data_IF_183145149029
#
_entry.id   IF_183145149029
#
_cell.length_a   1.000
_cell.length_b   1.000
_cell.length_c   1.000
_cell.angle_alpha   90.00
_cell.angle_beta   90.00
_cell.angle_gamma   90.00
#
_symmetry.space_group_name_H-M   'P 1'
#
loop_
_entity.id
_entity.type
_entity.pdbx_description
1 polymer ?
#
# COMPACT_ATOMS: atom_id res chain seq x y z
N UNK A 1 54.03 55.24 -47.14
CA UNK A 1 53.26 54.30 -45.66
C UNK A 1 51.83 54.00 -46.01
N UNK A 2 51.86 52.68 -46.20
CA UNK A 2 50.75 51.85 -47.52
C UNK A 2 50.09 51.81 -45.55
N UNK A 3 49.04 52.03 -45.24
CA UNK A 3 47.92 52.15 -44.52
C UNK A 3 46.75 50.84 -45.04
N UNK A 4 47.33 49.33 -44.13
CA UNK A 4 46.32 48.12 -45.24
C UNK A 4 45.22 48.27 -44.48
N UNK A 5 44.06 49.25 -45.03
CA UNK A 5 42.37 48.91 -44.03
C UNK A 5 41.90 47.13 -44.63
N UNK A 6 42.28 46.48 -43.52
CA UNK A 6 42.14 45.05 -43.33
C UNK A 6 40.25 44.64 -43.57
N UNK A 7 39.73 44.51 -44.57
CA UNK A 7 38.34 44.05 -44.96
C UNK A 7 37.78 43.02 -43.88
N UNK A 8 37.03 43.47 -42.72
CA UNK A 8 36.62 42.17 -42.03
C UNK A 8 35.42 42.13 -42.39
N UNK A 9 34.76 40.97 -43.52
CA UNK A 9 33.69 40.63 -44.00
C UNK A 9 32.45 40.24 -42.72
N UNK A 10 31.39 41.09 -42.43
CA UNK A 10 30.49 41.13 -41.52
C UNK A 10 29.76 39.81 -41.85
N UNK A 11 30.15 38.64 -41.16
CA UNK A 11 29.16 37.45 -40.95
C UNK A 11 28.05 37.95 -40.49
N UNK A 12 27.08 38.00 -41.08
CA UNK A 12 25.86 38.06 -40.22
C UNK A 12 25.75 36.61 -39.43
N UNK A 13 25.00 36.86 -38.15
CA UNK A 13 24.95 35.88 -37.68
C UNK A 13 23.59 34.76 -38.38
N UNK A 14 24.00 33.42 -38.46
CA UNK A 14 22.66 32.72 -39.16
C UNK A 14 21.76 32.82 -37.66
N UNK A 15 20.90 32.97 -37.92
CA UNK A 15 19.44 32.69 -37.08
C UNK A 15 19.37 31.88 -36.21
N UNK A 16 19.35 31.82 -34.88
CA UNK A 16 18.58 31.12 -33.90
C UNK A 16 17.89 30.54 -34.55
N UNK A 17 18.00 28.92 -34.65
CA UNK A 17 17.04 27.98 -34.64
C UNK A 17 16.20 27.88 -33.04
N UNK A 18 14.83 28.43 -33.42
CA UNK A 18 14.27 28.63 -32.29
C UNK A 18 14.44 27.15 -31.95
N UNK A 19 14.87 26.66 -30.58
CA UNK A 19 14.53 25.61 -29.72
C UNK A 19 13.66 25.64 -28.98
N UNK A 20 12.91 24.37 -29.50
CA UNK A 20 11.17 24.35 -29.23
C UNK A 20 11.88 24.06 -27.52
N UNK A 21 10.51 24.54 -27.14
CA UNK A 21 10.31 24.44 -25.78
C UNK A 21 9.14 23.68 -25.36
N UNK A 22 8.99 22.29 -26.86
CA UNK A 22 7.77 21.33 -26.42
C UNK A 22 8.30 19.97 -25.48
N UNK A 23 9.87 19.98 -25.60
CA UNK A 23 10.12 18.69 -25.00
C UNK A 23 10.28 18.93 -23.60
N UNK A 24 10.30 20.09 -23.18
CA UNK A 24 10.10 20.51 -21.32
C UNK A 24 8.64 20.77 -21.05
N UNK A 25 7.48 21.16 -22.02
CA UNK A 25 6.40 20.86 -21.53
C UNK A 25 5.72 19.82 -22.22
N UNK A 26 5.61 18.84 -22.53
CA UNK A 26 5.48 17.70 -22.63
C UNK A 26 6.04 16.33 -21.54
N UNK A 27 7.21 16.85 -21.08
CA UNK A 27 7.44 15.88 -19.53
C UNK A 27 6.83 16.25 -18.52
N UNK A 28 6.35 17.86 -18.20
CA UNK A 28 5.87 18.09 -17.36
C UNK A 28 4.48 17.45 -17.13
N UNK A 29 3.60 17.34 -18.62
CA UNK A 29 2.19 16.75 -18.53
C UNK A 29 2.57 15.30 -18.33
N UNK A 30 3.52 14.51 -18.87
CA UNK A 30 4.00 13.28 -18.63
C UNK A 30 4.39 13.43 -16.80
N UNK A 31 4.42 14.49 -16.00
CA UNK A 31 5.26 13.62 -15.02
C UNK A 31 3.60 14.03 -13.76
N UNK A 32 2.98 14.96 -14.50
CA UNK A 32 2.22 15.01 -13.76
C UNK A 32 1.11 14.37 -13.78
N UNK A 33 0.71 13.42 -14.80
CA UNK A 33 -0.03 11.77 -15.50
C UNK A 33 0.68 10.87 -14.23
N UNK A 34 1.88 10.85 -14.44
CA UNK A 34 2.21 9.82 -13.23
C UNK A 34 1.97 9.98 -12.11
N UNK A 35 2.26 11.64 -11.32
CA UNK A 35 1.82 11.80 -10.21
C UNK A 35 0.52 11.47 -10.09
N UNK A 36 -0.56 12.26 -10.59
CA UNK A 36 -2.12 11.65 -10.22
C UNK A 36 -2.61 10.28 -10.32
N UNK A 37 -1.98 9.39 -11.25
CA UNK A 37 -2.21 8.05 -10.89
C UNK A 37 -1.41 7.14 -9.98
N UNK A 38 -0.31 8.03 -9.52
CA UNK A 38 0.20 7.44 -8.43
C UNK A 38 -0.42 7.73 -7.15
N UNK A 39 -1.12 9.17 -7.34
CA UNK A 39 -2.13 9.65 -5.88
C UNK A 39 -3.47 8.49 -5.78
N UNK A 40 -3.71 8.59 -6.94
CA UNK A 40 -5.07 7.25 -6.91
C UNK A 40 -4.69 6.03 -6.49
N UNK A 41 -3.75 5.49 -6.87
CA UNK A 41 -3.51 4.17 -6.35
C UNK A 41 -2.80 4.64 -4.50
N UNK A 42 -2.43 5.71 -4.29
CA UNK A 42 -2.17 5.80 -2.83
C UNK A 42 -3.76 5.60 -2.05
N UNK A 43 -4.37 6.51 -2.70
CA UNK A 43 -5.85 6.84 -2.24
C UNK A 43 -6.34 5.30 -2.20
N UNK A 44 -6.43 4.86 -3.07
CA UNK A 44 -7.38 2.87 -3.21
C UNK A 44 -6.40 2.20 -2.35
N UNK A 45 -5.49 2.78 -1.72
CA UNK A 45 -4.87 1.76 -0.55
C UNK A 45 -4.86 2.20 0.53
N UNK A 46 -4.70 3.68 0.61
CA UNK A 46 -5.21 3.76 2.22
C UNK A 46 -6.67 3.44 2.39
N UNK A 47 -7.85 4.09 1.73
CA UNK A 47 -9.05 3.23 1.64
C UNK A 47 -9.06 2.19 2.14
N UNK A 48 -8.41 0.82 1.22
CA UNK A 48 -8.37 -0.64 1.60
C UNK A 48 -7.80 -0.60 2.70
N UNK A 49 -6.40 -0.13 3.49
CA UNK A 49 -5.79 -0.30 4.80
C UNK A 49 -7.08 0.33 5.62
N UNK A 50 -7.83 1.58 5.66
CA UNK A 50 -9.11 1.59 6.52
C UNK A 50 -10.05 0.76 6.68
N UNK A 51 -10.25 0.38 5.60
CA UNK A 51 -11.69 -1.10 5.44
C UNK A 51 -11.19 -2.47 6.35
N UNK A 52 -9.73 -2.68 5.95
CA UNK A 52 -9.18 -3.68 6.41
C UNK A 52 -9.04 -3.67 8.17
N UNK A 53 -8.62 -2.60 8.69
CA UNK A 53 -8.65 -1.74 10.35
C UNK A 53 -9.98 -2.32 11.01
N UNK A 54 -11.10 -1.65 10.03
CA UNK A 54 -12.36 -1.49 10.35
C UNK A 54 -12.86 -3.13 10.99
N UNK A 55 -12.45 -3.99 10.10
CA UNK A 55 -12.77 -5.60 10.21
C UNK A 55 -12.25 -6.08 11.04
N UNK A 56 -10.77 -6.01 11.13
CA UNK A 56 -9.82 -6.17 12.17
C UNK A 56 -10.52 -5.98 13.85
N UNK A 57 -10.85 -4.56 13.65
CA UNK A 57 -11.24 -3.81 15.44
C UNK A 57 -12.49 -5.21 15.47
N UNK A 58 -13.90 -5.66 14.43
CA UNK A 58 -14.97 -6.02 14.61
C UNK A 58 -14.21 -7.40 15.16
N UNK A 59 -13.34 -7.98 14.03
CA UNK A 59 -12.98 -9.44 14.72
C UNK A 59 -12.48 -8.98 16.38
N UNK A 60 -11.44 -8.23 16.67
CA UNK A 60 -11.44 -8.49 17.98
C UNK A 60 -12.25 -8.47 18.93
N UNK A 61 -13.44 -7.73 18.59
CA UNK A 61 -15.03 -8.05 19.91
C UNK A 61 -15.25 -9.03 19.70
N UNK A 62 -14.63 -10.32 19.44
CA UNK A 62 -15.17 -11.40 20.02
C UNK A 62 -14.30 -12.50 20.31
N UNK A 63 -13.20 -11.69 20.32
CA UNK A 63 -12.19 -12.71 21.33
C UNK A 63 -12.19 -12.51 22.41
N UNK A 64 -11.67 -13.50 23.09
CA UNK A 64 -11.56 -13.23 24.78
C UNK A 64 -10.36 -12.07 25.04
N UNK A 65 -10.73 -11.27 26.34
CA UNK A 65 -9.91 -10.29 26.61
C UNK A 65 -7.94 -10.92 26.42
N UNK A 66 -6.96 -10.33 25.41
CA UNK A 66 -6.54 -10.73 25.69
C UNK A 66 -5.24 -11.33 24.09
N UNK A 67 -6.53 -12.01 23.79
CA UNK A 67 -6.83 -12.80 22.41
C UNK A 67 -6.65 -12.37 21.30
N UNK A 68 -6.35 -12.32 20.19
CA UNK A 68 -5.21 -13.28 20.09
C UNK A 68 -4.25 -13.02 20.39
N UNK A 69 -3.23 -14.35 21.10
CA UNK A 69 -1.83 -13.78 22.01
C UNK A 69 -0.82 -14.57 21.53
N UNK A 70 -0.95 -15.31 20.55
CA UNK A 70 0.16 -16.18 19.82
C UNK A 70 0.98 -17.26 20.90
N UNK A 71 0.33 -17.79 21.83
CA UNK A 71 0.76 -18.25 22.67
C UNK A 71 1.41 -17.83 23.91
N UNK A 72 1.40 -16.36 23.81
CA UNK A 72 2.06 -15.28 24.49
C UNK A 72 3.89 -15.40 24.28
N UNK A 73 4.24 -15.58 22.89
CA UNK A 73 5.89 -16.62 23.25
C UNK A 73 6.30 -16.87 24.50
N UNK A 74 5.11 -17.83 24.54
CA UNK A 74 5.91 -19.37 25.69
C UNK A 74 6.37 -20.60 25.46
N UNK A 75 7.06 -20.88 25.02
CA UNK A 75 7.68 -22.26 24.38
C UNK A 75 6.62 -23.58 24.97
N UNK A 76 5.94 -23.31 25.77
CA UNK A 76 5.13 -24.48 25.49
C UNK A 76 3.34 -24.74 24.74
N UNK A 77 3.14 -23.33 24.26
CA UNK A 77 2.43 -23.17 23.48
C UNK A 77 2.57 -23.03 22.25
N UNK A 78 3.75 -22.70 22.23
CA UNK A 78 4.18 -22.42 20.58
C UNK A 78 3.73 -21.43 19.66
N UNK A 79 3.61 -21.50 18.70
CA UNK A 79 2.52 -20.56 17.39
C UNK A 79 1.63 -21.12 17.72
N UNK A 80 0.04 -20.45 17.49
CA UNK A 80 -1.18 -20.39 17.67
C UNK A 80 -1.84 -19.99 16.47
N UNK A 81 -2.12 -20.75 15.34
CA UNK A 81 -2.37 -20.00 14.29
C UNK A 81 -3.70 -20.40 13.86
N UNK A 82 -4.73 -20.76 14.73
CA UNK A 82 -6.15 -21.26 13.98
C UNK A 82 -6.58 -20.91 15.26
N UNK A 83 -8.21 -20.54 14.93
CA UNK A 83 -9.11 -19.91 16.09
C UNK A 83 -9.87 -20.76 16.29
N UNK A 84 -10.41 -21.17 17.68
CA UNK A 84 -11.41 -21.88 18.61
C UNK A 84 -12.21 -21.06 19.07
N UNK A 85 -13.37 -21.52 19.28
CA UNK A 85 -14.85 -20.71 20.00
C UNK A 85 -14.59 -21.29 20.99
N UNK A 86 -14.99 -20.64 22.39
CA UNK A 86 -14.72 -21.25 23.43
C UNK A 86 -16.12 -21.39 24.17
N UNK A 87 -17.24 -22.43 24.03
CA UNK A 87 -18.45 -22.55 24.57
C UNK A 87 -19.10 -21.70 25.90
N UNK A 88 -18.01 -21.63 26.94
CA UNK A 88 -18.25 -21.51 28.13
C UNK A 88 -18.51 -20.00 28.30
N UNK A 89 -18.22 -19.02 27.49
CA UNK A 89 -18.02 -17.51 27.33
C UNK A 89 -19.21 -16.89 26.59
N UNK A 90 -19.31 -15.85 26.70
CA UNK A 90 -20.30 -14.54 26.15
C UNK A 90 -19.74 -14.89 24.57
N UNK A 91 -20.77 -14.65 23.56
CA UNK A 91 -20.70 -14.94 21.95
C UNK A 91 -19.73 -13.95 21.24
N UNK A 92 -19.59 -12.41 22.33
CA UNK A 92 -18.11 -11.77 22.23
C UNK A 92 -16.98 -11.33 22.49
N UNK A 93 -17.10 -12.21 23.23
CA UNK A 93 -15.79 -12.62 23.97
C UNK A 93 -15.16 -14.49 24.37
N UNK A 94 -15.61 -15.11 22.73
CA UNK A 94 -15.07 -16.35 23.38
C UNK A 94 -14.26 -16.66 22.15
N UNK A 95 -13.54 -15.91 21.55
CA UNK A 95 -12.43 -16.73 20.52
C UNK A 95 -11.31 -16.56 21.17
N UNK A 96 -10.50 -17.46 20.77
CA UNK A 96 -9.19 -17.58 21.02
C UNK A 96 -8.25 -18.45 19.95
N UNK A 97 -7.14 -18.10 19.84
CA UNK A 97 -6.10 -18.78 19.17
C UNK A 97 -5.63 -19.50 19.42
N UNK A 98 -5.20 -20.74 18.64
CA UNK A 98 -4.69 -21.96 19.24
C UNK A 98 -4.19 -22.54 18.38
N UNK A 99 -2.69 -23.40 18.62
CA UNK A 99 -2.14 -24.39 17.47
C UNK A 99 -3.12 -25.10 16.56
N UNK A 100 -3.49 -24.61 15.39
CA UNK A 100 -3.54 -26.17 14.37
C UNK A 100 -3.77 -26.87 14.37
N UNK A 101 -2.79 -27.87 14.89
CA UNK A 101 -2.27 -29.51 15.51
C UNK A 101 -3.62 -29.92 16.67
N UNK A 102 -3.94 -28.64 17.46
CA UNK A 102 -4.86 -29.48 18.50
C UNK A 102 -6.38 -30.08 18.10
N UNK A 103 -6.30 -31.04 18.83
CA UNK A 103 -7.97 -32.30 18.65
C UNK A 103 -8.70 -31.33 18.81
N UNK A 104 -9.55 -30.91 18.43
CA UNK A 104 -11.22 -29.87 19.04
C UNK A 104 -12.20 -30.66 18.17
N UNK A 105 -13.44 -30.34 18.45
CA UNK A 105 -14.67 -29.86 18.03
C UNK A 105 -14.39 -29.26 16.51
N UNK A 106 -15.13 -29.25 15.57
CA UNK A 106 -15.18 -28.98 14.71
C UNK A 106 -17.27 -27.86 14.21
N UNK A 107 -17.04 -26.79 13.54
CA UNK A 107 -17.95 -26.08 13.13
C UNK A 107 -18.34 -25.87 11.85
N UNK A 108 -19.21 -26.94 11.52
CA UNK A 108 -19.01 -27.20 9.62
C UNK A 108 -20.03 -25.99 9.16
N UNK A 109 -19.90 -24.77 8.52
CA UNK A 109 -21.62 -23.87 7.66
C UNK A 109 -21.59 -24.92 6.48
N UNK A 110 -22.97 -24.61 5.65
CA UNK A 110 -23.08 -25.20 4.56
C UNK A 110 -24.16 -24.14 4.30
N UNK A 111 -24.66 -23.78 2.98
CA UNK A 111 -25.69 -22.61 2.82
C UNK A 111 -26.84 -23.63 2.69
N UNK A 112 -27.85 -23.12 2.84
CA UNK A 112 -29.17 -23.18 2.44
C UNK A 112 -29.61 -23.64 1.15
N UNK A 113 -29.61 -25.12 0.23
CA UNK A 113 -29.82 -24.49 -0.90
C UNK A 113 -31.27 -24.30 -1.48
#
# INVERSE_FOLDING_TARGET
MEEIYANVDYVKPVGLRPSTNQTNRDSAAEHLAVRENLTERLQASENKTSSLSREIERLQTLSNRGQPDNGGGHPKYGEEDCAVITANRGTDENWNDLRCDASRPWICEKNAN
#
